data_IF_378171915343
#
_entry.id   IF_378171915343
#
_cell.length_a   1.000
_cell.length_b   1.000
_cell.length_c   1.000
_cell.angle_alpha   90.00
_cell.angle_beta   90.00
_cell.angle_gamma   90.00
#
_symmetry.space_group_name_H-M   'P 1'
#
loop_
_entity.id
_entity.type
_entity.pdbx_description
1 polymer ?
#
# COMPACT_ATOMS: atom_id res chain seq x y z
N UNK A 1 16.42 21.04 -2.85
CA UNK A 1 16.74 19.83 -1.83
C UNK A 1 16.81 20.53 -0.51
N UNK A 2 16.60 20.92 0.54
CA UNK A 2 16.63 21.67 1.68
C UNK A 2 17.58 20.54 2.59
N UNK A 3 18.69 21.22 3.16
CA UNK A 3 19.70 20.30 4.38
C UNK A 3 18.91 19.66 5.39
N UNK A 4 17.41 20.25 5.14
CA UNK A 4 16.83 19.26 6.23
C UNK A 4 16.45 17.49 6.01
N UNK A 5 16.45 17.30 5.03
CA UNK A 5 16.31 15.49 4.47
C UNK A 5 17.75 14.35 5.13
N UNK A 6 18.89 15.60 4.65
CA UNK A 6 20.27 14.99 4.62
C UNK A 6 20.35 14.77 5.63
N UNK A 7 20.07 15.23 7.07
CA UNK A 7 19.93 15.30 8.73
C UNK A 7 19.18 13.85 8.74
N UNK A 8 17.83 14.28 7.93
CA UNK A 8 16.78 12.93 8.68
C UNK A 8 17.25 11.89 8.79
N UNK A 9 18.41 11.72 7.36
CA UNK A 9 18.66 10.19 6.81
C UNK A 9 20.27 10.02 7.43
N UNK A 10 20.68 10.93 8.45
CA UNK A 10 21.70 10.63 9.01
C UNK A 10 22.87 11.32 8.54
N UNK A 11 23.07 12.10 7.55
CA UNK A 11 24.07 13.05 6.85
C UNK A 11 24.20 14.12 7.73
N UNK A 12 25.18 14.46 8.34
CA UNK A 12 25.57 15.08 8.61
C UNK A 12 26.22 16.70 8.61
N UNK A 13 26.67 16.45 7.14
CA UNK A 13 27.21 17.29 6.34
C UNK A 13 27.04 17.03 5.02
N UNK A 14 26.99 18.57 4.43
CA UNK A 14 26.13 18.58 2.58
C UNK A 14 27.47 19.10 1.97
N UNK A 15 27.76 18.58 1.34
CA UNK A 15 28.90 19.11 -0.22
C UNK A 15 28.46 20.49 -0.71
N UNK A 16 29.94 21.02 -0.23
CA UNK A 16 30.03 22.54 -1.09
C UNK A 16 31.25 22.49 -1.81
N UNK A 17 30.85 22.59 -3.21
CA UNK A 17 31.62 22.62 -4.57
C UNK A 17 31.60 23.54 -5.08
N UNK A 18 33.03 23.42 -5.89
CA UNK A 18 32.41 24.48 -7.19
C UNK A 18 32.06 24.02 -8.20
N UNK A 19 30.72 24.63 -8.74
CA UNK A 19 29.79 24.13 -9.75
C UNK A 19 29.67 25.18 -10.85
N UNK A 20 30.51 26.67 -10.10
CA UNK A 20 30.62 27.80 -11.59
C UNK A 20 32.04 28.37 -11.21
N UNK A 21 32.93 28.82 -12.11
CA UNK A 21 34.58 29.56 -11.62
C UNK A 21 34.03 30.51 -10.47
N UNK A 22 35.10 29.62 -9.60
CA UNK A 22 35.30 30.71 -8.22
C UNK A 22 33.65 30.84 -7.63
N UNK A 23 32.66 30.32 -7.86
CA UNK A 23 31.51 29.95 -6.95
C UNK A 23 30.95 28.61 -6.43
N UNK A 24 30.80 28.58 -4.91
CA UNK A 24 30.59 27.39 -4.37
C UNK A 24 29.13 27.33 -3.76
N UNK A 25 28.62 26.49 -4.12
CA UNK A 25 27.30 26.33 -3.70
C UNK A 25 27.28 24.73 -3.29
N UNK A 26 26.31 25.03 -2.67
CA UNK A 26 25.97 23.33 -1.77
C UNK A 26 25.31 22.48 -2.88
N UNK A 27 25.42 21.47 -2.83
CA UNK A 27 25.62 19.94 -3.83
C UNK A 27 24.29 19.02 -3.83
N UNK A 28 23.46 19.41 -2.50
CA UNK A 28 22.65 18.54 -2.25
C UNK A 28 22.99 16.76 -2.14
N UNK A 29 24.52 16.41 -2.51
CA UNK A 29 24.71 15.22 -1.41
C UNK A 29 25.57 15.29 -0.37
N UNK A 30 25.62 14.31 0.45
CA UNK A 30 26.83 14.35 1.56
C UNK A 30 28.43 14.60 0.99
N UNK A 31 29.27 14.94 1.99
CA UNK A 31 30.78 15.36 1.87
C UNK A 31 31.02 14.28 1.18
N UNK A 32 31.65 14.30 0.15
CA UNK A 32 32.59 13.07 -0.25
C UNK A 32 33.88 13.29 0.07
N UNK A 33 34.73 12.15 -0.14
CA UNK A 33 35.67 11.85 0.27
C UNK A 33 37.15 12.49 -0.75
N UNK A 34 36.19 12.75 -1.42
CA UNK A 34 36.93 13.26 -3.37
C UNK A 34 35.97 13.22 -4.38
N UNK A 35 36.18 13.94 -4.96
CA UNK A 35 35.38 14.56 -6.04
C UNK A 35 36.24 14.83 -7.60
N UNK A 36 35.79 14.23 -8.79
CA UNK A 36 36.23 14.89 -9.78
C UNK A 36 35.12 15.10 -10.94
N UNK A 37 34.87 16.02 -11.74
CA UNK A 37 33.99 16.17 -12.75
C UNK A 37 34.78 16.14 -14.14
N UNK A 38 34.06 15.95 -14.55
CA UNK A 38 34.50 15.78 -15.93
C UNK A 38 32.98 16.53 -17.33
N UNK A 39 33.34 17.11 -18.17
CA UNK A 39 32.77 17.68 -19.08
C UNK A 39 33.04 17.29 -20.54
N UNK A 40 31.90 16.29 -21.30
CA UNK A 40 32.17 16.04 -22.28
C UNK A 40 31.16 16.35 -23.07
N UNK A 41 31.57 16.73 -24.35
CA UNK A 41 30.62 17.53 -25.62
C UNK A 41 31.40 17.31 -26.90
N UNK A 42 30.53 16.74 -27.59
CA UNK A 42 30.58 16.46 -28.63
C UNK A 42 29.50 16.24 -29.81
N UNK A 43 29.30 16.35 -31.38
CA UNK A 43 28.38 15.80 -32.15
C UNK A 43 27.86 14.02 -31.70
N UNK A 44 26.89 14.10 -31.88
CA UNK A 44 26.13 12.85 -31.91
C UNK A 44 26.34 11.86 -30.81
N UNK A 45 26.73 12.67 -29.79
CA UNK A 45 27.17 11.97 -28.70
C UNK A 45 25.80 11.26 -27.74
N UNK A 46 25.96 9.84 -28.23
CA UNK A 46 24.55 9.19 -26.97
C UNK A 46 25.31 9.09 -25.69
N UNK A 47 24.54 9.17 -24.87
CA UNK A 47 24.59 9.10 -23.30
C UNK A 47 24.91 7.36 -22.97
N UNK A 48 24.76 6.69 -23.94
CA UNK A 48 24.98 5.43 -23.94
C UNK A 48 26.39 4.90 -23.45
N UNK A 49 27.10 5.77 -25.03
CA UNK A 49 28.60 5.28 -24.47
C UNK A 49 29.25 5.31 -23.46
N UNK A 50 28.94 7.01 -22.93
CA UNK A 50 29.82 7.13 -21.65
C UNK A 50 29.79 6.67 -20.60
N UNK A 51 28.02 6.19 -20.76
CA UNK A 51 27.29 5.23 -19.38
C UNK A 51 28.16 4.13 -19.06
N UNK A 52 28.09 3.16 -20.76
CA UNK A 52 27.79 1.52 -20.50
C UNK A 52 29.59 1.80 -20.58
N UNK A 53 30.41 2.93 -21.19
CA UNK A 53 31.88 2.39 -20.50
C UNK A 53 32.10 2.31 -19.37
N UNK A 54 31.75 3.39 -18.73
CA UNK A 54 32.05 3.58 -17.31
C UNK A 54 31.87 2.61 -16.31
N UNK A 55 30.35 1.87 -16.99
CA UNK A 55 29.86 0.66 -16.07
C UNK A 55 30.34 -0.52 -16.48
N UNK A 56 30.73 -0.84 -17.73
CA UNK A 56 32.05 -2.12 -17.76
C UNK A 56 33.16 -1.64 -17.52
N UNK A 57 33.52 -0.62 -16.92
CA UNK A 57 34.96 -0.38 -16.74
C UNK A 57 35.18 -0.78 -15.23
N UNK A 58 33.90 -0.17 -14.37
CA UNK A 58 33.41 -0.40 -12.99
C UNK A 58 33.28 -2.20 -12.51
N UNK A 59 32.77 -2.97 -13.46
CA UNK A 59 31.89 -4.54 -13.51
C UNK A 59 33.29 -5.19 -13.47
N UNK A 60 34.17 -4.76 -15.02
CA UNK A 60 34.97 -6.01 -15.37
C UNK A 60 36.66 -5.24 -14.92
N UNK A 61 36.86 -4.43 -14.73
CA UNK A 61 38.19 -3.85 -14.67
C UNK A 61 38.37 -3.38 -13.24
N UNK A 62 37.61 -2.41 -12.64
CA UNK A 62 37.56 -1.82 -10.78
C UNK A 62 37.40 -3.12 -10.20
N UNK A 63 36.67 -4.06 -10.48
CA UNK A 63 36.00 -5.19 -9.73
C UNK A 63 34.99 -4.43 -8.59
N UNK A 64 33.62 -4.17 -9.13
CA UNK A 64 32.77 -3.71 -8.21
C UNK A 64 31.38 -4.59 -8.43
N UNK A 65 31.37 -5.39 -7.27
CA UNK A 65 30.44 -6.53 -7.52
C UNK A 65 28.83 -6.04 -7.51
N UNK A 66 28.64 -5.54 -6.95
CA UNK A 66 27.51 -4.38 -6.55
C UNK A 66 27.51 -3.08 -7.33
N UNK A 67 26.57 -3.17 -8.32
CA UNK A 67 26.34 -1.59 -8.83
C UNK A 67 24.97 -1.25 -8.83
N UNK A 68 23.90 -0.42 -8.06
CA UNK A 68 23.13 -0.51 -8.00
C UNK A 68 22.50 0.97 -9.43
N UNK A 69 21.52 1.20 -9.66
CA UNK A 69 21.27 2.36 -10.30
C UNK A 69 20.00 3.10 -9.04
N UNK A 70 20.46 4.10 -8.96
CA UNK A 70 19.35 4.92 -7.52
C UNK A 70 19.08 5.33 -8.06
N UNK A 71 18.99 6.42 -9.05
CA UNK A 71 18.20 7.62 -10.24
C UNK A 71 18.41 7.45 -11.71
N UNK A 72 16.79 7.69 -12.08
CA UNK A 72 17.28 7.42 -13.54
C UNK A 72 16.08 8.43 -14.36
N UNK A 73 16.07 9.81 -14.40
CA UNK A 73 15.54 10.80 -14.10
C UNK A 73 15.80 11.19 -15.65
N UNK A 74 13.93 11.11 -16.48
CA UNK A 74 14.18 11.90 -17.87
C UNK A 74 13.37 13.10 -18.28
N UNK A 75 14.09 13.84 -18.31
CA UNK A 75 13.17 15.42 -18.56
C UNK A 75 13.26 15.68 -19.97
N UNK A 76 12.09 16.15 -20.85
CA UNK A 76 12.14 16.90 -22.04
C UNK A 76 11.01 18.06 -21.82
N UNK A 77 11.53 18.87 -23.47
CA UNK A 77 10.80 20.06 -23.36
C UNK A 77 9.65 20.17 -23.94
N UNK A 78 8.34 20.31 -23.62
CA UNK A 78 7.22 20.71 -23.89
C UNK A 78 7.00 20.22 -25.35
N UNK A 79 7.33 20.81 -25.98
CA UNK A 79 7.66 20.95 -27.58
C UNK A 79 8.52 19.79 -28.10
N UNK A 80 9.07 18.75 -27.44
CA UNK A 80 10.12 17.75 -27.80
C UNK A 80 9.16 16.45 -28.38
N UNK A 81 9.65 16.00 -29.63
CA UNK A 81 8.68 14.38 -29.83
C UNK A 81 8.63 13.31 -28.33
N UNK A 82 9.94 13.62 -28.19
CA UNK A 82 9.69 12.78 -26.57
C UNK A 82 9.12 13.04 -25.73
N UNK A 83 8.50 14.14 -25.04
CA UNK A 83 7.50 14.65 -24.45
C UNK A 83 6.12 14.50 -24.77
N UNK A 84 5.94 14.57 -26.15
CA UNK A 84 4.58 14.05 -26.45
C UNK A 84 4.47 12.44 -26.45
N UNK A 85 5.66 11.61 -26.57
CA UNK A 85 5.18 10.27 -26.12
C UNK A 85 5.25 9.65 -25.09
N UNK A 86 5.76 10.72 -24.02
CA UNK A 86 5.91 10.10 -23.14
C UNK A 86 5.14 10.56 -22.12
N UNK A 87 4.26 11.84 -22.46
CA UNK A 87 2.66 12.17 -21.83
C UNK A 87 1.88 11.19 -22.28
N UNK A 88 1.71 10.78 -23.50
CA UNK A 88 0.62 9.80 -24.07
C UNK A 88 0.60 8.15 -23.54
N UNK A 89 1.97 8.00 -23.11
CA UNK A 89 2.50 6.44 -22.40
C UNK A 89 1.77 7.01 -20.65
N UNK A 90 2.32 8.27 -20.72
CA UNK A 90 1.55 8.55 -18.68
C UNK A 90 0.25 8.61 -19.01
N UNK A 91 -0.73 9.28 -19.63
CA UNK A 91 -2.04 9.74 -19.93
C UNK A 91 -2.44 7.60 -19.92
N UNK A 92 -1.83 7.01 -20.30
CA UNK A 92 -2.68 5.56 -20.96
C UNK A 92 -2.80 4.95 -19.47
N UNK A 93 -1.41 5.12 -19.01
CA UNK A 93 -1.40 4.66 -17.44
C UNK A 93 -2.22 5.08 -16.57
N UNK A 94 -2.54 6.26 -16.58
CA UNK A 94 -3.36 7.77 -15.67
C UNK A 94 -5.12 6.93 -15.62
N UNK A 95 -5.11 6.73 -17.23
CA UNK A 95 -6.29 6.41 -17.27
C UNK A 95 -6.52 5.07 -16.68
N UNK A 96 -5.93 4.09 -16.64
CA UNK A 96 -6.01 2.30 -16.69
C UNK A 96 -6.12 2.06 -15.19
N UNK A 97 -4.83 3.43 -14.08
CA UNK A 97 -4.82 3.45 -12.81
C UNK A 97 -6.16 3.77 -12.48
N UNK A 98 -6.98 4.95 -13.02
CA UNK A 98 -7.97 5.35 -12.42
C UNK A 98 -9.09 4.88 -12.71
N UNK A 99 -9.04 3.55 -13.86
CA UNK A 99 -10.39 2.83 -13.95
C UNK A 99 -10.30 1.81 -13.31
N UNK A 100 -8.96 1.22 -12.39
CA UNK A 100 -8.85 0.47 -11.69
C UNK A 100 -9.20 0.95 -10.15
N UNK A 101 -8.96 2.26 -9.57
CA UNK A 101 -9.24 3.24 -8.45
C UNK A 101 -10.81 3.25 -8.37
N UNK A 102 -11.50 3.44 -9.41
CA UNK A 102 -13.21 3.49 -9.15
C UNK A 102 -13.62 2.40 -9.32
N UNK A 103 -13.05 1.59 -9.91
CA UNK A 103 -13.37 0.14 -9.76
C UNK A 103 -13.32 -0.66 -7.99
N UNK A 104 -11.98 -0.45 -7.54
CA UNK A 104 -11.79 -0.93 -5.99
C UNK A 104 -12.55 0.32 -5.20
N UNK A 105 -13.14 1.68 -5.44
CA UNK A 105 -13.89 2.26 -4.63
C UNK A 105 -15.28 1.81 -5.02
N UNK A 106 -15.87 1.49 -5.60
CA UNK A 106 -17.08 0.68 -6.16
C UNK A 106 -17.27 -0.42 -5.10
N UNK A 107 -16.12 -1.63 -5.30
CA UNK A 107 -16.36 -2.69 -4.69
C UNK A 107 -16.00 -2.88 -3.05
N UNK A 108 -15.24 -1.54 -2.72
CA UNK A 108 -15.24 -1.15 -1.58
C UNK A 108 -16.07 -0.90 -0.41
N UNK A 109 -17.27 0.36 -1.55
CA UNK A 109 -18.51 0.07 -1.01
C UNK A 109 -19.75 -0.82 -0.76
N UNK A 110 -19.60 -2.06 -2.07
CA UNK A 110 -20.44 -2.87 -1.76
C UNK A 110 -19.49 -3.80 -0.34
N UNK A 111 -18.57 -3.74 -0.23
CA UNK A 111 -18.00 -4.72 0.92
C UNK A 111 -19.07 -4.14 2.03
N UNK A 112 -19.03 -2.51 2.03
CA UNK A 112 -19.97 -1.60 3.56
C UNK A 112 -20.93 -2.35 3.83
N UNK A 113 -21.65 -2.38 2.38
CA UNK A 113 -23.01 -3.12 2.62
C UNK A 113 -23.14 -4.19 3.00
N UNK A 114 -22.15 -5.36 2.40
CA UNK A 114 -22.15 -6.93 2.69
C UNK A 114 -22.26 -6.71 4.47
N UNK A 115 -20.55 -6.02 4.83
CA UNK A 115 -20.66 -5.62 6.48
C UNK A 115 -22.26 -5.70 7.40
N UNK A 116 -22.63 -4.75 6.88
CA UNK A 116 -23.75 -4.31 7.11
C UNK A 116 -24.84 -5.37 7.24
N UNK A 117 -25.14 -6.18 6.26
CA UNK A 117 -25.97 -6.94 6.05
C UNK A 117 -25.58 -8.41 7.32
N UNK A 118 -23.96 -8.21 7.30
CA UNK A 118 -23.58 -9.58 7.85
C UNK A 118 -24.44 -8.90 9.67
N UNK A 119 -24.12 -7.77 9.95
CA UNK A 119 -24.51 -7.30 11.60
C UNK A 119 -25.75 -7.60 11.47
N UNK A 120 -26.91 -7.24 10.84
CA UNK A 120 -28.14 -7.43 10.67
C UNK A 120 -28.87 -8.97 11.07
N UNK A 121 -27.75 -9.80 10.08
CA UNK A 121 -27.69 -11.71 10.21
C UNK A 121 -27.54 -11.68 11.57
N UNK A 122 -26.29 -11.22 12.35
CA UNK A 122 -25.96 -11.85 13.37
C UNK A 122 -27.37 -11.03 14.25
N UNK A 123 -27.54 -10.13 14.31
CA UNK A 123 -28.31 -9.10 15.42
C UNK A 123 -29.67 -10.13 15.29
N UNK A 124 -30.61 -10.41 13.86
CA UNK A 124 -31.55 -11.30 14.05
C UNK A 124 -31.01 -12.78 14.79
N UNK A 125 -30.15 -13.11 14.13
CA UNK A 125 -29.82 -14.84 14.64
C UNK A 125 -29.71 -15.03 16.26
N UNK A 126 -29.06 -13.58 16.58
CA UNK A 126 -29.25 -13.66 18.13
C UNK A 126 -30.16 -13.98 19.00
N UNK A 127 -31.25 -12.95 18.29
CA UNK A 127 -32.89 -13.52 19.38
C UNK A 127 -33.24 -14.91 18.93
N UNK A 128 -32.95 -15.02 18.25
CA UNK A 128 -33.12 -17.15 17.80
C UNK A 128 -32.34 -17.62 18.73
N UNK A 129 -31.56 -17.67 18.95
CA UNK A 129 -30.47 -18.50 19.67
C UNK A 129 -31.02 -18.23 21.22
N UNK A 130 -30.78 -16.50 21.88
CA UNK A 130 -31.35 -16.44 22.73
C UNK A 130 -33.19 -17.18 22.90
N UNK A 131 -33.42 -17.12 22.38
CA UNK A 131 -34.61 -17.78 22.24
C UNK A 131 -34.79 -19.72 22.99
N UNK A 132 -33.68 -19.99 21.82
CA UNK A 132 -33.71 -21.35 22.53
C UNK A 132 -32.26 -21.64 23.58
N UNK A 133 -31.55 -20.86 24.27
CA UNK A 133 -31.08 -20.75 25.44
C UNK A 133 -31.54 -21.28 26.78
N UNK A 134 -32.97 -20.21 26.81
CA UNK A 134 -33.47 -20.88 27.94
C UNK A 134 -32.84 -19.68 29.09
N UNK A 135 -32.54 -18.43 28.64
CA UNK A 135 -32.07 -17.26 29.58
C UNK A 135 -32.82 -16.27 29.84
N UNK A 136 -32.68 -15.28 30.54
CA UNK A 136 -33.39 -14.48 31.27
C UNK A 136 -33.49 -13.25 30.12
N UNK A 137 -33.46 -13.52 29.02
CA UNK A 137 -33.69 -12.74 27.46
C UNK A 137 -34.35 -13.44 27.19
N UNK A 138 -34.67 -14.37 26.97
CA UNK A 138 -35.25 -15.75 26.43
C UNK A 138 -36.71 -15.16 26.19
N UNK A 139 -37.76 -15.41 27.12
CA UNK A 139 -38.99 -14.66 27.14
C UNK A 139 -39.03 -13.37 25.86
N UNK A 140 -37.93 -12.18 26.23
CA UNK A 140 -37.83 -11.23 25.57
C UNK A 140 -37.56 -11.04 24.31
N UNK A 141 -36.75 -12.37 23.96
CA UNK A 141 -36.15 -12.76 22.41
C UNK A 141 -37.69 -13.35 21.45
N UNK A 142 -38.35 -13.98 22.53
CA UNK A 142 -39.91 -14.79 21.89
C UNK A 142 -40.60 -13.95 21.81
N UNK A 143 -40.97 -13.60 22.58
CA UNK A 143 -41.98 -11.72 22.32
C UNK A 143 -41.50 -11.14 20.98
N UNK A 144 -40.07 -10.75 20.97
CA UNK A 144 -39.76 -10.06 20.02
C UNK A 144 -40.02 -10.65 18.41
N UNK A 145 -39.93 -11.92 18.63
CA UNK A 145 -39.99 -12.97 17.57
C UNK A 145 -41.12 -13.10 16.72
N UNK A 146 -42.17 -13.07 17.74
CA UNK A 146 -44.00 -13.69 17.61
C UNK A 146 -44.21 -11.78 17.28
N UNK A 147 -43.92 -10.37 17.71
CA UNK A 147 -43.95 -9.70 17.08
C UNK A 147 -43.53 -9.29 15.53
N UNK A 148 -42.57 -9.84 15.24
CA UNK A 148 -42.19 -10.05 14.06
C UNK A 148 -42.71 -10.37 12.86
N UNK A 149 -43.23 -11.96 13.60
CA UNK A 149 -43.47 -13.00 12.58
C UNK A 149 -45.47 -12.46 12.67
N UNK A 150 -45.95 -11.71 13.28
CA UNK A 150 -47.58 -11.18 13.38
C UNK A 150 -47.29 -9.41 12.28
N UNK A 151 -46.09 -9.01 12.57
CA UNK A 151 -45.84 -8.02 11.30
C UNK A 151 -45.79 -8.38 10.02
N UNK A 152 -44.80 -9.34 9.71
CA UNK A 152 -43.90 -9.95 8.27
C UNK A 152 -44.95 -10.33 7.80
N UNK A 153 -45.51 -11.85 8.55
CA UNK A 153 -45.97 -13.50 7.90
C UNK A 153 -47.49 -13.13 8.03
N UNK A 154 -48.38 -12.07 8.88
CA UNK A 154 -49.80 -11.89 9.01
C UNK A 154 -50.20 -10.45 8.31
N UNK A 155 -48.87 -9.52 8.37
CA UNK A 155 -49.31 -8.31 7.77
C UNK A 155 -49.86 -7.55 8.58
N UNK A 156 -49.73 -7.68 10.32
CA UNK A 156 -50.32 -6.89 11.07
C UNK A 156 -51.80 -7.11 11.61
N UNK A 157 -52.47 -5.55 11.65
CA UNK A 157 -53.69 -5.62 12.28
C UNK A 157 -54.42 -5.18 10.42
N UNK A 158 -53.32 -5.06 9.83
CA UNK A 158 -54.64 -5.41 7.96
C UNK A 158 -55.21 -6.19 7.76
N UNK A 159 -55.32 -7.40 8.07
CA UNK A 159 -55.83 -8.62 8.06
C UNK A 159 -56.34 -9.15 8.90
N UNK A 160 -57.92 -9.49 8.67
CA UNK A 160 -59.24 -10.16 9.31
C UNK A 160 -58.26 -11.37 9.96
N UNK A 161 -57.56 -12.27 9.31
CA UNK A 161 -57.39 -13.02 9.94
C UNK A 161 -55.84 -13.24 10.81
N UNK A 162 -55.54 -11.99 11.06
CA UNK A 162 -53.76 -12.04 12.27
C UNK A 162 -54.46 -12.36 13.40
N UNK A 163 -53.49 -12.34 14.31
CA UNK A 163 -54.15 -12.37 15.96
C UNK A 163 -54.34 -10.26 16.27
N UNK A 164 -54.23 -9.62 15.51
CA UNK A 164 -54.57 -7.79 16.22
C UNK A 164 -55.97 -7.74 15.09
N UNK A 165 -55.95 -8.72 13.95
CA UNK A 165 -57.30 -8.50 12.75
C UNK A 165 -58.45 -9.21 13.84
N UNK A 166 -57.96 -10.75 14.56
CA UNK A 166 -59.19 -11.33 14.77
C UNK A 166 -59.80 -10.27 16.49
N UNK A 167 -58.72 -9.78 17.26
CA UNK A 167 -59.03 -9.38 18.29
C UNK A 167 -60.12 -8.13 18.08
N UNK A 168 -59.67 -7.49 16.33
CA UNK A 168 -60.96 -5.86 16.49
C UNK A 168 -61.99 -6.59 15.62
N UNK A 169 -62.31 -7.74 14.94
CA UNK A 169 -63.40 -7.84 13.74
C UNK A 169 -64.33 -9.19 14.59
N UNK A 170 -63.41 -10.08 15.05
CA UNK A 170 -63.85 -11.17 15.75
C UNK A 170 -64.12 -10.76 17.21
N UNK A 171 -63.62 -10.22 17.84
CA UNK A 171 -63.87 -9.20 19.50
C UNK A 171 -63.20 -10.85 20.12
N UNK A 172 -62.23 -11.50 19.55
CA UNK A 172 -60.94 -11.85 20.48
C UNK A 172 -60.22 -11.41 21.34
N UNK A 173 -60.73 -10.18 22.18
CA UNK A 173 -59.88 -9.23 23.09
C UNK A 173 -58.49 -9.78 23.45
N UNK A 174 -59.08 -11.13 24.37
CA UNK A 174 -57.74 -11.63 24.86
C UNK A 174 -56.53 -13.06 24.10
N UNK A 175 -56.96 -13.29 22.74
CA UNK A 175 -56.36 -14.32 22.21
C UNK A 175 -54.45 -13.34 21.60
N UNK A 176 -54.24 -11.57 21.59
CA UNK A 176 -53.12 -11.03 21.73
C UNK A 176 -52.24 -11.49 22.59
N UNK A 177 -52.98 -11.23 23.90
CA UNK A 177 -51.96 -11.16 25.21
C UNK A 177 -51.96 -12.62 25.41
N UNK A 178 -52.69 -13.94 25.35
CA UNK A 178 -52.31 -15.35 25.07
C UNK A 178 -51.28 -15.50 24.03
N UNK A 179 -51.24 -15.54 22.80
CA UNK A 179 -50.31 -15.41 22.20
C UNK A 179 -48.69 -15.02 22.46
N UNK A 180 -48.91 -13.76 23.14
CA UNK A 180 -47.75 -13.04 23.50
C UNK A 180 -47.26 -13.90 24.90
N UNK A 181 -47.67 -14.31 25.73
CA UNK A 181 -47.78 -15.15 26.93
C UNK A 181 -47.18 -16.59 27.09
N UNK A 182 -48.16 -17.35 25.84
CA UNK A 182 -47.87 -18.66 26.38
C UNK A 182 -46.57 -19.17 24.95
N UNK A 183 -45.67 -19.78 25.90
CA UNK A 183 -44.08 -19.94 25.15
C UNK A 183 -43.91 -21.48 25.03
N UNK A 184 -44.86 -22.38 23.87
CA UNK A 184 -44.34 -24.31 23.76
C UNK A 184 -42.78 -24.03 22.95
N UNK A 185 -42.09 -24.62 23.86
CA UNK A 185 -40.84 -25.94 23.04
C UNK A 185 -40.83 -26.00 21.84
N UNK A 186 -42.21 -26.56 21.55
CA UNK A 186 -41.96 -27.85 19.90
C UNK A 186 -43.46 -27.86 19.67
N UNK A 187 -43.09 -28.07 18.35
CA UNK A 187 -44.49 -28.14 17.33
C UNK A 187 -45.78 -29.09 18.35
N UNK A 188 -44.68 -30.07 18.36
CA UNK A 188 -45.94 -31.07 19.50
C UNK A 188 -46.38 -31.18 20.48
N UNK A 189 -45.48 -30.08 21.48
CA UNK A 189 -46.19 -29.86 22.90
C UNK A 189 -47.11 -28.88 22.59
N UNK A 190 -47.81 -27.81 21.73
CA UNK A 190 -48.84 -27.16 21.58
C UNK A 190 -50.14 -27.52 22.07
N UNK A 191 -50.71 -28.44 21.16
CA UNK A 191 -51.83 -28.92 21.99
C UNK A 191 -51.89 -28.77 23.55
N UNK A 192 -50.97 -29.89 24.12
CA UNK A 192 -50.53 -29.69 26.12
C UNK A 192 -50.34 -28.76 26.07
N UNK A 193 -50.04 -28.04 26.03
CA UNK A 193 -49.14 -26.82 26.57
C UNK A 193 -50.33 -26.07 26.63
N UNK A 194 -51.62 -25.59 25.15
CA UNK A 194 -52.31 -24.71 25.39
C UNK A 194 -53.76 -25.34 25.83
N UNK A 195 -53.89 -26.51 26.26
CA UNK A 195 -55.14 -27.33 26.97
C UNK A 195 -54.46 -27.14 28.75
N UNK A 196 -53.10 -27.46 29.27
CA UNK A 196 -53.31 -27.08 30.79
C UNK A 196 -53.05 -26.05 31.30
N UNK A 197 -52.38 -24.76 30.41
CA UNK A 197 -52.33 -23.62 30.82
C UNK A 197 -53.54 -22.83 30.41
N UNK A 198 -54.18 -22.78 29.64
CA UNK A 198 -54.80 -21.65 29.43
C UNK A 198 -56.65 -22.62 28.72
N UNK A 199 -56.95 -23.91 30.17
CA UNK A 199 -58.28 -24.70 30.02
C UNK A 199 -59.31 -23.71 29.82
N UNK A 200 -58.99 -22.50 31.13
CA UNK A 200 -60.53 -21.76 31.14
C UNK A 200 -60.91 -20.61 29.80
N UNK A 201 -60.47 -21.10 28.90
CA UNK A 201 -60.31 -19.99 28.04
C UNK A 201 -61.35 -20.70 27.10
N UNK A 202 -62.27 -19.69 26.29
CA UNK A 202 -63.40 -20.36 25.31
C UNK A 202 -62.62 -21.65 23.71
N UNK A 203 -63.21 -22.54 23.82
CA UNK A 203 -62.67 -23.74 23.01
C UNK A 203 -62.25 -22.84 21.74
N UNK A 204 -63.11 -21.84 21.01
CA UNK A 204 -62.72 -21.52 19.37
C UNK A 204 -61.47 -20.66 19.90
N UNK A 205 -61.48 -20.08 20.63
CA UNK A 205 -59.80 -19.20 20.91
C UNK A 205 -58.73 -20.34 21.57
N UNK A 206 -59.13 -20.84 21.56
CA UNK A 206 -57.80 -22.31 22.22
C UNK A 206 -57.39 -22.63 20.56
N UNK A 207 -58.51 -23.60 19.94
CA UNK A 207 -58.52 -23.72 18.36
C UNK A 207 -57.04 -23.00 17.90
N UNK A 208 -57.84 -21.36 17.88
CA UNK A 208 -57.25 -20.74 16.84
C UNK A 208 -55.97 -20.27 16.82
N UNK A 209 -55.50 -20.21 18.94
CA UNK A 209 -54.33 -20.03 19.65
C UNK A 209 -53.60 -21.33 19.33
N UNK A 210 -54.02 -22.36 19.50
CA UNK A 210 -52.97 -23.72 18.93
C UNK A 210 -52.57 -23.69 17.23
N UNK A 211 -53.55 -23.26 16.57
CA UNK A 211 -53.34 -23.14 14.77
C UNK A 211 -51.97 -21.91 14.92
N UNK A 212 -51.79 -21.12 15.57
CA UNK A 212 -51.43 -19.94 15.67
C UNK A 212 -49.97 -19.52 15.69
N UNK A 213 -49.67 -20.53 17.12
CA UNK A 213 -48.52 -21.26 17.75
C UNK A 213 -47.88 -22.00 16.84
N UNK A 214 -48.74 -23.48 16.46
CA UNK A 214 -47.97 -24.23 15.12
C UNK A 214 -47.58 -23.69 13.99
N UNK A 215 -47.76 -22.43 13.96
CA UNK A 215 -47.60 -22.01 12.32
C UNK A 215 -46.18 -21.24 12.85
N UNK A 216 -46.70 -20.84 13.79
CA UNK A 216 -44.75 -19.78 14.50
C UNK A 216 -43.91 -20.24 14.93
N UNK A 217 -44.49 -21.07 15.43
CA UNK A 217 -42.96 -22.43 15.60
C UNK A 217 -42.78 -23.22 14.63
N UNK A 218 -43.08 -23.67 13.18
CA UNK A 218 -42.77 -24.01 11.95
C UNK A 218 -41.80 -22.81 11.47
N UNK A 219 -42.55 -21.64 11.08
CA UNK A 219 -42.12 -20.15 10.71
C UNK A 219 -40.68 -19.94 11.50
N UNK A 220 -40.53 -19.97 12.49
CA UNK A 220 -39.40 -19.84 13.68
C UNK A 220 -38.43 -20.77 13.33
N UNK A 221 -38.45 -21.99 13.21
CA UNK A 221 -37.69 -23.29 12.75
C UNK A 221 -36.79 -22.94 11.24
N UNK A 222 -37.88 -22.90 10.39
CA UNK A 222 -37.36 -22.39 8.71
C UNK A 222 -36.82 -21.42 8.85
N UNK A 223 -37.31 -20.17 9.19
CA UNK A 223 -36.44 -19.35 9.25
C UNK A 223 -35.06 -19.19 9.85
N UNK A 224 -34.81 -20.09 10.83
CA UNK A 224 -33.95 -19.63 11.68
C UNK A 224 -32.81 -20.49 10.80
N UNK A 225 -33.07 -21.70 9.93
CA UNK A 225 -32.15 -22.21 8.98
C UNK A 225 -31.63 -21.49 8.11
N UNK A 226 -32.68 -20.72 7.38
CA UNK A 226 -32.70 -20.12 6.15
C UNK A 226 -31.86 -19.02 6.70
N UNK A 227 -31.46 -18.45 7.66
CA UNK A 227 -30.94 -16.82 8.25
C UNK A 227 -29.45 -17.52 8.62
N UNK A 228 -28.93 -18.52 8.85
CA UNK A 228 -28.31 -19.56 9.44
C UNK A 228 -27.51 -19.79 7.70
N UNK A 229 -27.82 -20.00 6.92
CA UNK A 229 -27.45 -20.58 5.42
C UNK A 229 -27.17 -19.31 4.84
N UNK A 230 -27.91 -18.47 4.96
CA UNK A 230 -28.01 -16.44 4.29
C UNK A 230 -26.36 -16.13 4.39
N UNK A 231 -26.73 -16.22 5.96
CA UNK A 231 -25.16 -15.79 6.95
C UNK A 231 -23.76 -16.38 6.48
N UNK A 232 -24.14 -17.86 6.09
CA UNK A 232 -22.93 -18.49 5.63
C UNK A 232 -22.65 -18.09 4.19
N UNK A 233 -23.48 -17.87 3.27
CA UNK A 233 -22.83 -17.82 2.34
C UNK A 233 -22.76 -16.29 2.02
N UNK A 234 -23.10 -14.93 2.84
CA UNK A 234 -22.71 -13.50 2.71
C UNK A 234 -21.07 -13.73 3.44
N UNK A 235 -21.16 -14.73 4.44
CA UNK A 235 -19.64 -14.44 4.97
C UNK A 235 -18.76 -14.71 3.70
N UNK A 236 -19.13 -16.05 3.15
CA UNK A 236 -17.86 -16.69 1.87
C UNK A 236 -18.38 -15.68 0.44
N UNK A 237 -19.37 -14.75 0.46
CA UNK A 237 -19.03 -13.55 -0.61
C UNK A 237 -18.59 -12.54 -0.23
N UNK A 238 -18.68 -12.20 0.92
CA UNK A 238 -17.71 -11.06 1.53
C UNK A 238 -16.36 -11.36 1.39
N UNK A 239 -16.02 -12.58 1.78
CA UNK A 239 -14.10 -13.35 1.15
C UNK A 239 -14.25 -13.23 -0.37
N UNK A 240 -14.86 -13.60 -1.22
CA UNK A 240 -14.67 -13.76 -2.27
C UNK A 240 -14.65 -11.39 -2.73
N UNK A 241 -15.23 -10.82 -2.24
CA UNK A 241 -14.80 -9.25 -2.55
C UNK A 241 -14.15 -8.83 -2.29
N UNK A 242 -13.37 -9.70 -0.83
CA UNK A 242 -11.80 -8.79 -0.53
C UNK A 242 -11.00 -9.30 -1.27
N UNK A 243 -10.66 -10.85 -1.83
CA UNK A 243 -10.07 -11.13 -2.44
C UNK A 243 -10.09 -10.80 -3.69
N UNK A 244 -10.98 -10.26 -4.79
CA UNK A 244 -11.05 -9.45 -5.84
C UNK A 244 -10.61 -7.66 -5.61
N UNK A 245 -10.61 -7.20 -4.19
CA UNK A 245 -10.29 -5.91 -4.54
C UNK A 245 -8.77 -5.84 -4.23
N UNK A 246 -7.70 -6.87 -3.54
CA UNK A 246 -6.67 -7.47 -3.48
C UNK A 246 -6.20 -7.25 -4.57
N UNK A 247 -6.67 -8.69 -5.69
CA UNK A 247 -6.30 -8.49 -6.84
C UNK A 247 -6.40 -7.47 -7.60
N UNK A 248 -6.98 -6.62 -7.80
CA UNK A 248 -6.91 -5.09 -8.29
C UNK A 248 -5.66 -4.16 -7.30
N UNK A 249 -6.15 -4.35 -6.55
CA UNK A 249 -4.74 -3.60 -5.69
C UNK A 249 -3.21 -4.13 -6.57
N UNK A 250 -3.28 -5.16 -6.55
CA UNK A 250 -2.14 -6.00 -6.72
C UNK A 250 -2.07 -5.25 -8.18
N UNK A 251 -2.64 -5.39 -9.16
CA UNK A 251 -3.12 -5.01 -10.68
C UNK A 251 -2.85 -3.52 -10.50
N UNK A 252 -2.97 -2.40 -9.93
CA UNK A 252 -2.58 -0.92 -10.06
C UNK A 252 -1.09 -0.49 -9.37
N UNK A 253 -0.51 -1.28 -8.64
CA UNK A 253 0.67 -1.13 -8.01
C UNK A 253 1.73 -0.60 -9.22
N UNK A 254 2.02 -1.60 -10.40
CA UNK A 254 2.83 -1.43 -11.08
C UNK A 254 2.56 -0.37 -12.02
N UNK A 255 0.94 0.17 -12.57
CA UNK A 255 1.02 1.46 -13.12
C UNK A 255 1.23 2.66 -12.20
N UNK A 256 0.84 3.01 -10.31
CA UNK A 256 1.13 3.83 -10.03
C UNK A 256 2.73 3.92 -9.73
N UNK A 257 3.76 3.00 -9.49
CA UNK A 257 4.88 2.72 -10.05
C UNK A 257 5.67 3.42 -11.47
N UNK A 258 4.78 3.00 -12.42
CA UNK A 258 5.04 3.71 -13.83
C UNK A 258 4.86 5.17 -14.34
N UNK A 259 3.50 5.65 -13.65
CA UNK A 259 3.01 6.91 -13.95
C UNK A 259 4.25 7.55 -12.47
N UNK A 260 4.94 7.65 -11.89
CA UNK A 260 5.82 7.47 -11.42
C UNK A 260 6.82 8.48 -11.97
N UNK A 261 7.42 7.02 -12.39
CA UNK A 261 8.60 7.12 -13.04
C UNK A 261 8.47 7.67 -14.13
N UNK A 262 7.21 7.86 -15.20
CA UNK A 262 7.61 8.60 -16.26
C UNK A 262 6.54 9.95 -15.77
N UNK A 263 6.48 10.63 -15.08
CA UNK A 263 5.80 12.25 -14.73
C UNK A 263 7.75 12.55 -15.07
N UNK A 264 7.33 13.72 -15.57
CA UNK A 264 8.66 14.37 -15.52
C UNK A 264 8.85 15.40 -14.10
N UNK A 265 9.49 14.99 -13.79
CA UNK A 265 10.33 16.55 -12.32
C UNK A 265 10.04 17.64 -12.93
N UNK A 266 9.31 18.80 -12.79
CA UNK A 266 8.92 19.87 -13.04
C UNK A 266 10.38 20.43 -12.51
N UNK A 267 11.08 20.01 -11.28
CA UNK A 267 12.29 21.10 -11.31
C UNK A 267 13.60 21.17 -12.04
N UNK A 268 13.57 20.00 -12.74
CA UNK A 268 14.43 19.76 -14.27
C UNK A 268 13.91 20.15 -15.48
N UNK A 269 12.65 20.46 -15.73
CA UNK A 269 12.12 20.73 -16.68
C UNK A 269 12.39 22.44 -16.60
N UNK A 270 12.56 23.01 -15.85
CA UNK A 270 12.43 24.50 -15.65
C UNK A 270 13.98 25.09 -15.61
N UNK A 271 14.86 24.16 -16.24
CA UNK A 271 16.09 24.73 -15.96
C UNK A 271 16.45 25.24 -16.91
N UNK A 272 17.13 26.54 -17.40
CA UNK A 272 17.74 27.80 -17.76
C UNK A 272 17.97 26.91 -19.24
N UNK A 273 18.68 25.05 -18.76
CA UNK A 273 19.64 24.42 -19.82
C UNK A 273 18.60 24.00 -20.51
N UNK A 274 17.51 23.98 -20.67
CA UNK A 274 16.59 23.53 -21.33
C UNK A 274 15.04 24.50 -22.05
N UNK A 275 15.43 25.03 -23.35
CA UNK A 275 14.26 25.60 -23.65
C UNK A 275 13.10 25.06 -24.41
N UNK A 276 12.08 25.15 -23.84
CA UNK A 276 11.01 25.12 -23.97
C UNK A 276 10.31 24.91 -25.81
N UNK A 277 11.53 25.89 -26.74
CA UNK A 277 10.97 26.00 -27.82
C UNK A 277 11.20 25.08 -28.64
N UNK A 278 12.71 24.28 -27.99
CA UNK A 278 13.25 23.73 -29.19
C UNK A 278 13.14 21.66 -28.69
N UNK A 279 13.21 21.10 -29.18
CA UNK A 279 13.62 19.27 -29.14
C UNK A 279 15.02 19.28 -28.19
N UNK A 280 14.97 19.87 -27.11
CA UNK A 280 16.10 19.30 -26.06
C UNK A 280 15.06 18.47 -24.86
N UNK A 281 16.75 17.56 -24.82
CA UNK A 281 16.38 16.83 -23.63
C UNK A 281 17.21 16.49 -22.56
N UNK A 282 16.79 16.35 -21.19
CA UNK A 282 18.16 16.15 -20.21
C UNK A 282 17.60 14.46 -19.66
N UNK A 283 18.74 13.97 -19.47
CA UNK A 283 19.04 12.94 -18.72
C UNK A 283 19.83 13.30 -17.59
N UNK A 284 19.54 12.51 -16.00
CA UNK A 284 20.19 12.33 -15.14
C UNK A 284 19.94 11.01 -14.69
N UNK A 285 20.88 10.51 -14.42
CA UNK A 285 21.60 8.65 -14.15
C UNK A 285 22.40 8.83 -12.87
N UNK A 286 21.93 8.51 -11.81
CA UNK A 286 22.98 7.94 -10.55
C UNK A 286 23.43 6.47 -10.26
N UNK A 287 24.44 6.18 -10.75
CA UNK A 287 25.08 4.58 -10.17
C UNK A 287 25.87 4.90 -9.01
N UNK A 288 25.63 3.95 -8.26
CA UNK A 288 26.50 3.42 -7.29
C UNK A 288 27.06 1.98 -7.03
N UNK A 289 28.37 1.95 -7.25
CA UNK A 289 28.83 0.93 -7.47
C UNK A 289 29.20 0.40 -5.80
N UNK A 290 29.46 -0.46 -5.03
CA UNK A 290 30.24 -1.00 -4.24
C UNK A 290 30.81 -1.98 -4.34
N UNK A 291 31.67 -1.86 -3.54
CA UNK A 291 32.75 -3.45 -3.18
C UNK A 291 32.99 -3.74 -1.10
N UNK A 292 32.25 -5.15 -1.25
CA UNK A 292 31.74 -5.11 0.40
C UNK A 292 32.85 -5.20 1.40
N UNK A 293 32.95 -5.07 2.31
CA UNK A 293 34.18 -4.67 3.62
C UNK A 293 33.25 -4.54 4.59
N UNK A 294 33.93 -4.37 5.61
CA UNK A 294 33.71 -3.83 7.21
C UNK A 294 33.03 -2.53 6.75
N UNK A 295 33.69 -1.74 5.93
CA UNK A 295 32.97 -0.53 5.50
C UNK A 295 33.25 -0.44 3.98
N UNK A 296 32.31 -0.28 3.16
CA UNK A 296 32.33 -0.55 1.83
C UNK A 296 32.86 0.55 1.27
N UNK A 297 33.64 0.27 0.18
CA UNK A 297 34.38 1.25 -0.90
C UNK A 297 33.25 1.59 -1.88
N UNK A 298 32.73 3.26 -1.48
CA UNK A 298 31.45 3.36 -2.41
C UNK A 298 31.60 4.59 -3.43
N UNK A 299 31.73 4.05 -4.45
CA UNK A 299 31.89 4.81 -5.80
C UNK A 299 30.51 5.41 -6.46
N UNK A 300 30.40 6.73 -6.10
CA UNK A 300 28.76 7.12 -6.67
C UNK A 300 29.29 8.10 -8.14
N UNK A 301 28.53 7.52 -9.01
CA UNK A 301 29.12 8.54 -10.20
C UNK A 301 27.08 8.96 -10.35
N UNK A 302 27.66 10.55 -11.17
CA UNK A 302 26.27 10.87 -11.43
C UNK A 302 26.09 11.33 -12.68
N UNK A 303 25.71 11.29 -13.50
CA UNK A 303 25.46 11.71 -15.38
C UNK A 303 24.61 12.64 -15.38
N UNK A 304 24.62 13.60 -15.94
CA UNK A 304 23.91 14.66 -16.46
C UNK A 304 24.14 14.93 -18.10
N UNK A 305 23.41 14.31 -18.90
CA UNK A 305 23.26 14.24 -20.27
C UNK A 305 21.96 15.41 -20.88
N UNK A 306 22.73 16.36 -22.13
CA UNK A 306 21.58 17.28 -22.14
C UNK A 306 21.96 17.30 -23.49
N UNK A 307 21.05 17.18 -24.43
CA UNK A 307 20.91 17.28 -25.94
C UNK A 307 20.60 18.55 -26.38
N UNK A 308 21.44 19.41 -27.39
CA UNK A 308 21.07 20.77 -27.97
C UNK A 308 20.91 20.37 -29.60
N UNK A 309 19.67 20.67 -29.66
CA UNK A 309 19.04 20.75 -31.01
C UNK A 309 20.11 21.49 -31.72
N UNK A 310 20.94 21.15 -32.95
CA UNK A 310 21.61 22.07 -34.11
C UNK A 310 20.25 21.34 -35.68
N UNK A 311 20.54 22.82 -35.90
CA UNK A 311 20.02 22.86 -37.53
C UNK A 311 20.72 22.36 -38.57
N UNK A 312 21.76 21.43 -38.96
CA UNK A 312 22.09 21.25 -39.79
C UNK A 312 21.50 21.41 -41.33
N UNK A 313 21.59 22.28 -42.27
CA UNK A 313 20.94 21.93 -43.55
C UNK A 313 21.98 21.38 -44.54
N UNK A 314 21.60 20.18 -44.51
CA UNK A 314 22.30 19.49 -45.16
C UNK A 314 21.33 19.15 -46.54
N UNK A 315 21.61 19.65 -47.42
CA UNK A 315 20.83 19.43 -49.07
C UNK A 315 20.52 17.79 -49.30
N UNK A 316 19.49 17.16 -49.55
CA UNK A 316 19.07 16.19 -49.81
C UNK A 316 18.64 14.85 -48.25
N UNK A 317 17.47 14.67 -48.31
CA UNK A 317 17.02 13.51 -47.73
C UNK A 317 17.17 13.04 -45.88
N UNK A 318 16.09 13.79 -45.60
CA UNK A 318 15.45 13.53 -44.31
C UNK A 318 16.34 14.64 -43.25
N UNK A 319 15.03 15.65 -43.30
CA UNK A 319 15.02 16.96 -42.06
C UNK A 319 15.09 16.08 -40.66
N UNK A 320 16.17 16.01 -40.29
CA UNK A 320 16.12 16.13 -38.35
C UNK A 320 17.44 16.59 -37.93
N UNK A 321 16.73 17.32 -36.46
CA UNK A 321 18.20 18.04 -35.83
C UNK A 321 19.27 16.98 -35.70
N UNK A 322 20.39 17.67 -35.75
CA UNK A 322 21.51 16.85 -35.31
C UNK A 322 21.79 17.28 -33.77
N UNK A 323 21.60 16.61 -32.74
CA UNK A 323 21.66 16.13 -31.84
C UNK A 323 23.14 16.66 -31.24
N UNK A 324 23.66 17.97 -30.61
CA UNK A 324 24.50 18.08 -29.59
C UNK A 324 24.75 17.33 -28.70
N UNK A 325 25.40 16.42 -27.94
CA UNK A 325 25.00 16.12 -26.65
C UNK A 325 26.34 16.64 -26.03
N UNK A 326 26.10 16.66 -24.54
CA UNK A 326 27.10 17.22 -23.54
C UNK A 326 26.35 16.29 -22.47
N UNK A 327 27.74 15.29 -21.91
CA UNK A 327 27.67 14.78 -20.71
C UNK A 327 28.48 15.33 -19.65
N UNK A 328 27.42 15.40 -18.45
CA UNK A 328 28.39 16.29 -17.32
C UNK A 328 28.40 15.02 -16.43
N UNK A 329 30.06 14.21 -16.05
CA UNK A 329 29.97 13.30 -15.00
C UNK A 329 30.70 13.54 -13.83
N UNK A 330 30.11 13.04 -12.94
CA UNK A 330 30.61 13.91 -10.98
C UNK A 330 30.73 12.42 -10.90
N UNK A 331 32.54 11.91 -10.40
CA UNK A 331 32.82 11.47 -9.60
C UNK A 331 32.90 11.09 -8.20
N UNK A 332 32.04 10.83 -7.06
CA UNK A 332 32.24 11.02 -5.59
C UNK A 332 32.46 10.04 -5.15
N UNK A 333 33.33 10.07 -4.17
CA UNK A 333 33.65 8.52 -3.31
C UNK A 333 33.45 9.08 -1.94
N UNK A 334 33.29 7.82 -1.44
CA UNK A 334 32.47 7.30 -0.34
C UNK A 334 33.29 6.40 0.58
N UNK A 335 33.25 6.24 1.70
CA UNK A 335 33.14 4.78 3.02
C UNK A 335 31.85 4.95 3.72
N UNK A 336 31.13 3.95 2.91
CA UNK A 336 29.74 4.09 3.84
C UNK A 336 29.56 2.40 4.07
N UNK A 337 29.20 2.21 5.75
CA UNK A 337 28.69 1.31 6.13
C UNK A 337 26.99 0.67 5.15
N UNK A 338 27.18 -0.38 5.52
CA UNK A 338 25.54 -1.26 5.23
C UNK A 338 24.33 -0.01 5.32
N UNK A 339 24.27 0.47 6.71
CA UNK A 339 23.25 1.05 6.78
C UNK A 339 23.61 2.41 6.33
N UNK A 340 24.51 3.33 6.15
CA UNK A 340 24.34 4.43 5.55
C UNK A 340 24.12 4.69 4.54
N UNK A 341 24.57 3.08 3.53
CA UNK A 341 23.76 2.88 1.94
C UNK A 341 22.19 2.98 1.98
N UNK A 342 21.53 1.96 2.86
CA UNK A 342 20.17 2.04 2.61
C UNK A 342 19.59 3.04 3.44
N UNK A 343 19.99 3.76 3.96
CA UNK A 343 19.45 5.32 4.23
C UNK A 343 19.56 6.59 3.24
N UNK A 344 20.65 6.43 2.31
CA UNK A 344 21.32 7.01 1.32
C UNK A 344 20.04 6.64 -0.39
N UNK A 345 20.08 4.98 -0.31
CA UNK A 345 18.82 4.76 -1.08
C UNK A 345 17.70 4.99 -0.74
N UNK A 346 16.92 4.77 0.38
CA UNK A 346 15.89 5.37 1.45
C UNK A 346 15.56 7.09 1.00
N UNK A 347 16.56 7.91 1.23
CA UNK A 347 16.64 9.52 0.86
C UNK A 347 15.78 9.53 -0.69
N UNK A 348 16.76 9.10 -1.56
CA UNK A 348 16.11 9.16 -2.52
C UNK A 348 15.10 8.40 -3.08
N UNK A 349 14.53 7.33 -2.26
CA UNK A 349 13.12 6.72 -2.86
C UNK A 349 12.16 7.58 -2.01
N UNK A 350 12.60 8.57 -1.11
CA UNK A 350 11.49 9.39 0.10
C UNK A 350 11.09 10.61 -0.78
N UNK A 351 11.91 11.26 -1.37
CA UNK A 351 11.32 12.34 -2.43
C UNK A 351 10.46 11.59 -3.90
N UNK A 352 10.66 10.69 -4.15
CA UNK A 352 9.93 9.50 -4.92
C UNK A 352 8.52 9.42 -4.03
N UNK A 353 8.44 9.13 -2.74
CA UNK A 353 7.08 8.06 -2.41
C UNK A 353 6.46 9.29 -2.27
N UNK A 354 6.56 10.61 -2.05
CA UNK A 354 5.32 11.53 -1.72
C UNK A 354 4.34 11.42 -2.42
N UNK A 355 3.99 11.07 -3.78
CA UNK A 355 2.78 11.33 -4.16
C UNK A 355 2.04 9.54 -4.38
N UNK A 356 2.80 8.63 -3.69
CA UNK A 356 2.40 7.45 -3.49
C UNK A 356 1.04 7.32 -2.01
N UNK A 357 0.99 8.54 -1.17
CA UNK A 357 0.47 8.96 0.50
C UNK A 357 -0.97 9.31 -0.44
N UNK A 358 -0.94 9.75 -1.60
CA UNK A 358 -2.33 10.34 -1.78
C UNK A 358 -3.62 9.12 -2.64
N UNK A 359 -2.83 8.28 -3.03
CA UNK A 359 -3.99 7.15 -3.06
C UNK A 359 -4.01 6.04 -2.41
N UNK A 360 -3.33 5.57 -1.42
CA UNK A 360 -3.18 5.32 -0.43
C UNK A 360 -3.94 5.62 0.92
N UNK A 361 -3.98 7.23 0.96
CA UNK A 361 -5.09 7.46 2.01
C UNK A 361 -6.30 7.49 2.00
N UNK A 362 -7.02 7.34 0.66
CA UNK A 362 -8.62 7.52 1.30
C UNK A 362 -8.89 6.27 0.94
N UNK A 363 -8.28 5.17 0.46
CA UNK A 363 -8.48 3.11 0.53
C UNK A 363 -7.78 3.09 1.89
N UNK A 364 -7.01 3.50 2.14
CA UNK A 364 -6.76 2.92 3.36
C UNK A 364 -7.44 3.47 4.92
N UNK A 365 -8.00 4.80 4.91
CA UNK A 365 -8.84 4.95 5.60
C UNK A 365 -10.47 4.75 5.71
N UNK A 366 -11.04 4.17 4.55
CA UNK A 366 -12.26 3.55 4.68
C UNK A 366 -11.90 1.88 4.85
N UNK A 367 -10.37 1.44 4.51
CA UNK A 367 -10.03 0.26 4.97
C UNK A 367 -9.90 0.39 6.92
N UNK A 368 -9.33 1.13 7.52
CA UNK A 368 -9.39 1.28 8.99
C UNK A 368 -10.71 1.51 9.15
N UNK A 369 -11.58 2.35 8.70
CA UNK A 369 -12.41 2.69 9.25
C UNK A 369 -13.73 1.33 9.23
N UNK A 370 -13.26 -0.15 8.97
CA UNK A 370 -14.45 -1.38 8.79
C UNK A 370 -12.75 -2.14 9.31
N UNK A 371 -11.72 -2.18 9.70
CA UNK A 371 -10.80 -2.80 9.94
C UNK A 371 -11.43 -3.57 10.97
N UNK A 372 -11.41 -3.84 12.67
CA UNK A 372 -12.29 -4.45 13.09
C UNK A 372 -13.17 -4.95 12.53
N UNK A 373 -14.23 -4.72 12.31
CA UNK A 373 -15.46 -5.55 12.42
C UNK A 373 -15.68 -6.61 11.02
N UNK A 374 -14.70 -5.96 9.96
CA UNK A 374 -14.51 -6.96 8.64
C UNK A 374 -13.56 -7.85 8.79
N UNK A 375 -12.67 -7.07 9.40
CA UNK A 375 -11.76 -8.39 10.10
C UNK A 375 -11.96 -9.69 10.48
N UNK A 376 -12.78 -9.54 11.71
CA UNK A 376 -13.65 -10.01 12.32
C UNK A 376 -14.34 -11.49 11.57
N UNK A 377 -15.55 -11.02 10.26
CA UNK A 377 -15.83 -11.58 9.32
C UNK A 377 -14.97 -12.26 8.81
N UNK A 378 -14.02 -12.06 8.26
CA UNK A 378 -13.37 -12.40 7.40
C UNK A 378 -12.23 -13.54 8.15
N UNK A 379 -12.26 -13.50 9.17
CA UNK A 379 -11.33 -14.28 10.18
C UNK A 379 -12.65 -15.65 10.27
N UNK A 380 -13.79 -15.54 10.73
CA UNK A 380 -15.03 -16.35 10.73
C UNK A 380 -14.98 -16.81 9.61
N UNK A 381 -14.86 -16.49 7.85
CA UNK A 381 -14.69 -16.89 6.94
C UNK A 381 -13.80 -17.79 6.69
N UNK A 382 -12.80 -18.26 7.37
CA UNK A 382 -11.62 -19.36 6.97
C UNK A 382 -10.72 -18.84 6.58
N UNK A 383 -10.14 -17.11 7.03
CA UNK A 383 -8.62 -16.97 6.88
C UNK A 383 -8.06 -16.94 8.66
N UNK A 384 -7.61 -18.39 8.56
CA UNK A 384 -6.49 -17.82 9.71
C UNK A 384 -5.50 -16.95 9.35
N UNK A 385 -5.67 -16.06 9.88
CA UNK A 385 -4.61 -14.61 10.37
C UNK A 385 -3.56 -14.72 11.18
N UNK A 386 -2.18 -15.85 10.92
CA UNK A 386 -1.46 -16.04 12.12
C UNK A 386 -1.62 -17.36 12.73
N UNK A 387 -0.87 -17.45 13.73
CA UNK A 387 -0.65 -18.93 14.15
C UNK A 387 -1.55 -19.04 15.63
N UNK A 388 -2.22 -20.17 15.88
CA UNK A 388 -3.26 -20.49 16.99
C UNK A 388 -2.21 -20.06 18.30
N UNK A 389 -3.05 -19.81 18.97
CA UNK A 389 -1.99 -19.39 20.56
C UNK A 389 -1.76 -20.63 21.07
N UNK A 390 -0.42 -21.03 20.75
CA UNK A 390 0.42 -22.08 21.49
C UNK A 390 2.08 -20.94 22.00
N UNK A 391 2.22 -22.12 22.82
CA UNK A 391 2.74 -21.87 23.63
C UNK A 391 4.32 -21.65 23.04
N UNK A 392 4.87 -20.53 23.75
CA UNK A 392 6.87 -19.95 23.46
C UNK A 392 7.77 -21.24 23.25
N UNK A 393 8.50 -21.10 22.40
CA UNK A 393 10.32 -21.33 22.14
C UNK A 393 10.56 -20.46 20.59
N UNK A 394 11.56 -19.94 21.30
CA UNK A 394 12.37 -19.40 20.20
C UNK A 394 13.11 -20.15 18.88
N UNK A 395 13.68 -18.92 18.02
CA UNK A 395 14.56 -18.80 16.97
C UNK A 395 14.19 -19.23 15.22
N UNK A 396 14.04 -18.23 14.41
CA UNK A 396 14.70 -18.30 12.78
C UNK A 396 14.65 -19.20 12.35
N UNK A 397 14.16 -19.36 11.13
CA UNK A 397 14.19 -18.84 9.60
C UNK A 397 13.48 -18.40 8.59
N UNK A 398 13.14 -17.06 7.66
CA UNK A 398 12.59 -16.89 6.13
C UNK A 398 12.01 -17.96 5.38
N UNK A 399 10.67 -17.41 5.38
CA UNK A 399 9.95 -17.22 4.00
C UNK A 399 8.63 -17.17 3.92
N UNK A 400 8.26 -16.10 3.96
CA UNK A 400 6.51 -15.95 3.13
C UNK A 400 5.97 -14.44 3.06
N UNK A 401 5.56 -14.09 1.81
CA UNK A 401 5.56 -12.97 1.31
C UNK A 401 4.49 -12.16 1.67
N UNK A 402 3.92 -12.52 3.33
CA UNK A 402 2.67 -11.59 3.59
C UNK A 402 3.04 -10.57 4.69
N UNK A 403 4.52 -10.68 5.32
CA UNK A 403 4.82 -9.61 5.98
C UNK A 403 5.19 -8.35 5.89
N UNK A 404 5.17 -8.18 4.70
CA UNK A 404 5.84 -6.49 4.23
C UNK A 404 4.46 -5.23 4.25
N UNK A 405 3.14 -5.87 4.29
CA UNK A 405 1.83 -5.03 3.97
C UNK A 405 1.24 -4.79 5.58
N UNK A 406 1.62 -5.65 6.71
CA UNK A 406 1.43 -5.59 8.08
C UNK A 406 2.43 -4.47 8.74
N UNK A 407 3.52 -4.91 8.34
CA UNK A 407 4.35 -3.74 9.09
C UNK A 407 4.33 -2.33 8.74
N UNK A 408 4.29 -2.06 7.54
CA UNK A 408 3.93 -0.13 7.58
C UNK A 408 2.48 0.26 8.66
N UNK A 409 1.74 -0.50 8.53
CA UNK A 409 0.19 -0.09 9.47
C UNK A 409 1.00 -0.52 10.89
N UNK A 410 1.54 -1.10 11.63
CA UNK A 410 2.00 -1.52 12.86
C UNK A 410 3.22 -0.25 12.84
N UNK A 411 4.16 0.31 12.06
CA UNK A 411 4.80 1.25 12.25
C UNK A 411 3.80 2.53 13.03
N UNK A 412 2.61 3.12 12.65
CA UNK A 412 1.79 4.50 12.19
C UNK A 412 0.85 3.96 13.56
N UNK A 413 0.60 2.90 14.24
CA UNK A 413 0.00 2.69 15.32
C UNK A 413 0.65 2.40 16.95
N UNK A 414 1.93 2.26 16.51
CA UNK A 414 2.87 1.73 18.01
C UNK A 414 3.26 3.01 18.32
N UNK A 415 3.37 4.14 18.02
CA UNK A 415 3.74 5.36 18.74
C UNK A 415 3.23 6.09 20.03
N UNK A 416 2.35 5.50 20.63
CA UNK A 416 1.36 5.67 21.74
C UNK A 416 0.82 4.42 22.40
N UNK A 417 1.80 3.13 22.99
CA UNK A 417 2.41 3.35 24.12
C UNK A 417 2.86 1.81 24.65
N UNK A 418 3.97 2.47 24.78
CA UNK A 418 4.97 1.77 26.24
C UNK A 418 6.37 1.26 25.57
N UNK A 419 7.07 2.23 25.85
CA UNK A 419 8.51 2.32 26.37
C UNK A 419 8.67 1.33 27.47
N UNK A 420 9.21 -0.09 26.90
CA UNK A 420 10.58 -1.07 27.25
C UNK A 420 11.45 -0.15 27.65
N UNK A 421 12.35 0.45 28.98
CA UNK A 421 13.33 1.00 28.82
C UNK A 421 14.53 0.13 27.61
N UNK A 422 15.02 0.94 26.65
CA UNK A 422 16.19 0.67 25.84
C UNK A 422 16.89 0.26 26.33
N UNK A 423 17.70 -1.10 27.15
CA UNK A 423 19.18 -1.39 27.37
C UNK A 423 20.20 -0.50 26.27
N UNK A 424 21.06 -0.11 27.44
CA UNK A 424 21.88 1.52 27.01
C UNK A 424 22.34 0.90 26.04
N UNK A 425 22.97 1.46 24.75
CA UNK A 425 23.84 0.82 23.72
C UNK A 425 25.18 0.80 24.26
N UNK A 426 25.76 -0.48 24.53
CA UNK A 426 27.01 -0.14 24.97
C UNK A 426 28.23 0.48 24.03
N UNK A 427 28.29 1.53 24.91
CA UNK A 427 28.92 2.73 23.97
C UNK A 427 30.27 1.51 23.27
N UNK A 428 30.12 1.89 21.79
CA UNK A 428 31.38 1.63 20.95
C UNK A 428 32.72 1.35 21.89
N UNK A 429 33.30 0.20 22.50
CA UNK A 429 34.83 0.58 22.70
C UNK A 429 35.74 0.74 21.76
N UNK A 430 36.63 2.26 22.45
CA UNK A 430 37.56 2.85 21.89
C UNK A 430 38.09 2.44 20.66
N UNK A 431 38.52 1.00 20.90
CA UNK A 431 39.20 -0.03 19.69
C UNK A 431 38.16 -0.18 18.58
N UNK A 432 36.85 -0.27 18.65
CA UNK A 432 35.22 -0.73 17.94
C UNK A 432 35.66 0.78 16.80
N UNK A 433 35.76 2.04 17.77
CA UNK A 433 35.48 3.15 16.74
C UNK A 433 36.40 3.15 16.25
N UNK A 434 37.96 2.93 16.75
CA UNK A 434 39.52 3.06 16.05
C UNK A 434 39.64 2.18 15.02
N UNK A 435 39.07 1.00 15.04
CA UNK A 435 39.10 0.17 13.98
C UNK A 435 37.99 0.44 12.74
N UNK A 436 36.63 0.93 13.00
CA UNK A 436 36.11 1.68 12.06
C UNK A 436 36.45 2.55 11.09
N UNK A 437 37.08 3.53 12.00
CA UNK A 437 38.17 4.88 11.20
C UNK A 437 39.11 4.22 10.34
N UNK A 438 39.79 3.38 11.05
CA UNK A 438 41.18 2.91 10.24
C UNK A 438 40.63 1.98 9.32
N UNK A 439 39.33 1.78 8.85
CA UNK A 439 38.53 0.85 7.92
C UNK A 439 37.79 2.17 6.93
N UNK A 440 37.58 2.62 7.88
CA UNK A 440 37.30 3.55 6.41
C UNK A 440 37.92 4.55 6.02
N UNK A 441 38.70 4.96 6.61
CA UNK A 441 40.09 5.71 6.06
C UNK A 441 40.90 4.69 4.97
N UNK A 442 41.01 3.67 4.74
CA UNK A 442 41.74 2.39 4.05
C UNK A 442 40.15 2.25 2.90
N UNK A 443 39.25 2.31 2.84
CA UNK A 443 38.19 2.06 1.85
C UNK A 443 38.33 3.47 1.26
N UNK A 444 38.55 4.72 1.51
CA UNK A 444 38.57 6.21 1.22
C UNK A 444 39.45 6.26 0.11
N UNK A 445 40.91 5.52 0.66
CA UNK A 445 42.06 5.01 -0.37
C UNK A 445 41.86 4.56 -1.35
N UNK A 446 41.42 3.34 -1.26
CA UNK A 446 41.30 2.67 -2.20
C UNK A 446 40.35 2.85 -3.14
N UNK A 447 38.98 4.01 -2.50
CA UNK A 447 38.20 3.81 -3.42
C UNK A 447 38.70 5.62 -4.48
N UNK A 448 39.50 6.59 -3.72
CA UNK A 448 39.98 7.15 -4.43
C UNK A 448 40.63 6.67 -5.63
N UNK A 449 41.77 6.03 -5.04
CA UNK A 449 42.60 5.39 -6.34
C UNK A 449 42.10 4.84 -7.81
N UNK A 450 40.82 3.96 -7.35
CA UNK A 450 39.98 3.36 -8.56
C UNK A 450 39.15 4.60 -9.02
N UNK A 451 38.59 5.44 -8.06
CA UNK A 451 38.13 6.58 -9.00
C UNK A 451 38.51 8.06 -10.32
N UNK A 452 40.23 8.02 -9.43
CA UNK A 452 41.59 8.44 -10.14
C UNK A 452 41.41 7.51 -11.74
N UNK A 453 41.74 6.27 -11.27
CA UNK A 453 41.77 5.86 -12.57
C UNK A 453 41.05 5.46 -13.44
N UNK A 454 39.58 5.34 -13.16
CA UNK A 454 38.46 5.39 -14.08
C UNK A 454 38.44 6.61 -14.65
N UNK A 455 38.52 7.71 -14.18
CA UNK A 455 38.58 9.02 -14.46
C UNK A 455 39.61 9.69 -15.78
N UNK A 456 41.17 8.91 -15.48
CA UNK A 456 41.92 9.38 -15.95
C UNK A 456 41.94 8.36 -17.13
N UNK A 457 41.53 6.93 -16.84
CA UNK A 457 41.61 6.14 -18.21
C UNK A 457 40.25 6.60 -19.23
N UNK A 458 39.41 7.08 -18.73
CA UNK A 458 38.32 7.94 -19.17
C UNK A 458 38.40 9.24 -20.34
N UNK A 459 39.65 9.66 -19.40
CA UNK A 459 39.75 10.76 -20.34
C UNK A 459 40.34 10.92 -21.24
N UNK A 460 41.61 9.86 -21.19
CA UNK A 460 42.61 9.21 -22.17
C UNK A 460 41.71 8.64 -23.28
N UNK A 461 40.80 7.47 -23.50
CA UNK A 461 40.47 7.47 -24.14
C UNK A 461 39.19 7.85 -25.08
N UNK A 462 38.69 9.13 -24.72
CA UNK A 462 37.93 10.01 -25.08
C UNK A 462 39.00 11.17 -25.55
N UNK A 463 40.59 11.12 -25.70
CA UNK A 463 41.14 12.21 -26.38
C UNK A 463 41.27 12.79 -25.52
N UNK A 464 40.40 13.15 -24.54
CA UNK A 464 40.82 14.70 -23.57
C UNK A 464 41.97 14.82 -22.62
N UNK A 465 42.27 16.49 -22.76
CA UNK A 465 43.78 16.70 -22.01
C UNK A 465 43.95 16.10 -20.89
N UNK A 466 44.70 15.29 -20.93
CA UNK A 466 45.57 14.64 -19.72
C UNK A 466 46.79 15.81 -18.79
N UNK A 467 45.92 15.74 -17.84
CA UNK A 467 47.22 16.63 -16.91
C UNK A 467 47.17 16.61 -15.71
#
# INVERSE_FOLDING_TARGET
>A
METDDLKKFGFHKEEVAEQTRSQYIKTGYPVPARRYRLHYEGYNISIEEPYFWVLHYLRYYSGYPYVDKITDIFAATENSAFFGAAQQRLGLQQDKASQFLATIGKMVRELFQLVRELRVLDERLSYYQDSYSGSRSSESAEITLKGTWVDLVEQGAKNPASVYGMAREVQFTTLPDLFFSTHPKKQEDVDDIVESERGAFNRKIREVLKRKLRTFLAWKEHTFEELKNRRIFTLKFLRQHYEVIRMYIHWVRPYLRNIQRLQLDQSKTETPDLLIAFESSMMEVELLARKPGKVNECLLIHYQFRTRPEMSYSQEYQRGPIHLGRVEIDFRVYAWTDKEIDNYKRMREHEDFQLLGVIDGSVKAAMESLGEELMRYLKEAGEEFGPKPEKKIEKASFMSPYTSVFKGFSELFSAAKKAKRPEKPKQPSRTSIMKLDIARKAAEKNAKSNAWTVYHHFKKQHGMLNW
#
